data_IF_956913063945
#
_entry.id   IF_956913063945
#
_cell.length_a   1.000
_cell.length_b   1.000
_cell.length_c   1.000
_cell.angle_alpha   90.00
_cell.angle_beta   90.00
_cell.angle_gamma   90.00
#
_symmetry.space_group_name_H-M   'P 1'
#
loop_
_entity.id
_entity.type
_entity.pdbx_description
1 polymer ?
#
# COMPACT_ATOMS: atom_id res chain seq x y z
N UNK A 1 0.78 -12.64 -16.06
CA UNK A 1 0.55 -11.35 -15.75
C UNK A 1 1.86 -10.28 -16.15
N UNK A 2 1.72 -9.11 -16.06
CA UNK A 2 2.62 -7.96 -16.54
C UNK A 2 2.51 -7.00 -15.33
N UNK A 3 3.71 -7.02 -14.30
CA UNK A 3 4.09 -6.37 -13.19
C UNK A 3 3.57 -4.44 -13.54
N UNK A 4 2.35 -4.45 -12.81
CA UNK A 4 2.75 -2.69 -12.59
C UNK A 4 3.71 -2.00 -12.31
N UNK A 5 3.75 -0.24 -12.44
CA UNK A 5 4.80 0.40 -12.10
C UNK A 5 4.02 1.16 -11.09
N UNK A 6 5.05 0.92 -9.81
CA UNK A 6 4.60 1.72 -8.59
C UNK A 6 5.36 3.54 -8.48
N UNK A 7 4.29 4.59 -8.43
CA UNK A 7 4.98 5.71 -8.28
C UNK A 7 4.59 6.32 -7.13
N UNK A 8 5.80 6.38 -6.28
CA UNK A 8 5.62 7.15 -4.72
C UNK A 8 4.63 8.95 -5.55
N UNK A 9 3.63 9.27 -4.13
CA UNK A 9 3.02 10.30 -4.64
C UNK A 9 2.91 11.05 -3.52
N UNK A 10 3.72 10.45 -2.39
CA UNK A 10 3.76 11.09 -1.15
C UNK A 10 4.84 10.29 -0.14
N UNK A 11 5.75 11.20 0.61
CA UNK A 11 6.48 10.60 1.42
C UNK A 11 6.00 11.80 3.05
N UNK A 12 5.80 10.99 4.05
CA UNK A 12 5.81 12.27 4.98
C UNK A 12 6.02 11.11 6.27
N UNK A 13 6.27 11.65 7.26
CA UNK A 13 6.18 10.86 8.69
C UNK A 13 4.89 10.97 9.73
N UNK A 14 3.56 11.46 8.97
CA UNK A 14 2.42 11.47 9.51
C UNK A 14 1.67 10.23 8.45
N UNK A 15 1.57 8.97 9.52
CA UNK A 15 0.69 8.16 8.65
C UNK A 15 -0.65 8.58 8.74
N UNK A 16 -1.09 9.52 9.55
CA UNK A 16 -2.60 9.98 9.14
C UNK A 16 -2.79 11.20 7.99
N UNK A 17 -1.61 11.63 7.32
CA UNK A 17 -1.51 12.30 5.88
C UNK A 17 -1.69 11.29 5.37
N UNK A 18 -0.79 10.31 5.23
CA UNK A 18 -0.68 9.45 4.07
C UNK A 18 -1.64 8.27 3.96
N UNK A 19 -2.85 7.86 5.03
CA UNK A 19 -4.35 7.44 4.81
C UNK A 19 -4.96 8.35 4.35
N UNK A 20 -4.63 9.48 4.78
CA UNK A 20 -6.20 10.41 4.01
C UNK A 20 -5.89 10.99 2.49
N UNK A 21 -4.74 10.80 1.99
CA UNK A 21 -4.29 11.04 0.65
C UNK A 21 -4.71 9.72 0.00
N UNK A 22 -4.63 8.41 0.70
CA UNK A 22 -5.27 6.92 0.15
C UNK A 22 -6.41 6.79 0.03
N UNK A 23 -7.29 7.50 1.02
CA UNK A 23 -9.01 7.36 1.50
C UNK A 23 -9.01 8.47 -0.05
N UNK A 24 -8.38 9.72 -0.38
CA UNK A 24 -8.54 9.94 -1.37
C UNK A 24 -8.75 9.94 -2.67
N UNK A 25 -7.47 9.16 -3.22
CA UNK A 25 -7.32 8.76 -3.98
C UNK A 25 -8.08 7.43 -4.50
N UNK A 26 -8.25 6.63 -3.55
CA UNK A 26 -9.32 5.37 -3.79
C UNK A 26 -10.67 6.17 -4.00
N UNK A 27 -11.05 7.17 -3.78
CA UNK A 27 -12.44 8.33 -3.72
C UNK A 27 -12.13 8.43 -5.51
N UNK A 28 -11.23 8.35 -6.05
CA UNK A 28 -10.87 8.63 -7.58
C UNK A 28 -11.25 7.70 -8.53
N UNK A 29 -11.26 6.07 -8.02
CA UNK A 29 -11.41 5.28 -8.61
C UNK A 29 -12.71 4.94 -9.00
N UNK A 30 -13.21 4.09 -10.10
CA UNK A 30 -14.73 4.81 -11.20
C UNK A 30 -15.11 3.00 -10.33
N UNK A 31 -14.26 2.26 -9.71
CA UNK A 31 -15.19 1.27 -8.65
C UNK A 31 -13.97 0.58 -7.91
N UNK A 32 -13.90 0.50 -6.84
CA UNK A 32 -13.24 -0.32 -5.69
C UNK A 32 -13.99 -1.40 -5.00
N UNK A 33 -13.57 -2.63 -4.86
CA UNK A 33 -13.71 -3.17 -3.25
C UNK A 33 -13.05 -2.70 -1.79
N UNK A 34 -13.49 -2.70 -1.11
CA UNK A 34 -12.83 -1.96 0.21
C UNK A 34 -12.13 -3.04 1.24
N UNK A 35 -12.89 -4.36 1.07
CA UNK A 35 -12.51 -5.67 1.42
C UNK A 35 -11.16 -6.28 0.60
N UNK A 36 -10.88 -6.05 -0.69
CA UNK A 36 -10.05 -6.67 -1.55
C UNK A 36 -8.70 -5.83 -1.28
N UNK A 37 -7.89 -5.93 0.04
CA UNK A 37 -6.59 -5.50 -0.25
C UNK A 37 -5.79 -6.89 0.72
N UNK A 38 -4.36 -6.57 0.34
CA UNK A 38 -3.32 -7.25 1.31
C UNK A 38 -2.54 -6.04 2.33
N UNK A 39 -3.03 -6.58 3.78
CA UNK A 39 -2.57 -5.60 4.89
C UNK A 39 -1.57 -6.92 5.22
N UNK A 40 -0.21 -6.47 5.40
CA UNK A 40 1.08 -7.28 5.76
C UNK A 40 2.21 -6.50 6.74
N UNK A 41 2.32 -6.90 7.46
CA UNK A 41 3.60 -6.61 8.38
C UNK A 41 4.68 -7.80 8.49
N UNK A 42 6.04 -7.07 8.44
CA UNK A 42 7.40 -8.48 9.07
C UNK A 42 7.74 -7.88 10.68
N UNK A 43 7.57 -9.49 11.64
CA UNK A 43 7.72 -9.16 12.41
C UNK A 43 9.40 -9.80 12.18
N UNK A 44 10.49 -8.84 12.94
CA UNK A 44 11.96 -8.91 12.92
C UNK A 44 12.42 -9.97 14.38
N UNK A 45 11.69 -9.98 15.34
CA UNK A 45 12.03 -10.91 16.91
C UNK A 45 10.37 -10.98 17.29
N UNK A 46 10.43 -11.94 17.98
CA UNK A 46 9.37 -12.50 18.81
C UNK A 46 8.55 -11.60 19.35
N UNK A 47 8.72 -10.53 19.87
CA UNK A 47 8.26 -9.31 20.51
C UNK A 47 6.82 -8.41 19.42
N UNK A 48 7.79 -8.24 18.45
CA UNK A 48 6.85 -7.94 17.69
C UNK A 48 5.91 -8.65 16.96
N UNK A 49 5.85 -10.19 16.70
CA UNK A 49 5.80 -11.25 16.32
C UNK A 49 4.75 -11.32 17.61
N UNK A 50 4.28 -11.07 18.31
CA UNK A 50 3.75 -11.58 19.32
C UNK A 50 2.51 -10.18 19.51
N UNK A 51 3.05 -8.84 19.64
CA UNK A 51 2.48 -7.60 19.47
C UNK A 51 1.60 -7.06 18.28
N UNK A 52 2.35 -7.90 17.28
CA UNK A 52 1.22 -7.71 16.07
C UNK A 52 0.18 -8.56 16.00
N UNK A 53 0.26 -9.84 16.30
CA UNK A 53 -1.01 -11.46 16.73
C UNK A 53 -1.51 -10.56 17.82
N UNK A 54 -1.23 -10.40 18.97
CA UNK A 54 -2.30 -10.23 20.19
C UNK A 54 -2.91 -8.86 19.81
N UNK A 55 -2.38 -7.58 18.96
CA UNK A 55 -3.39 -6.72 18.10
C UNK A 55 -4.49 -6.80 17.54
N UNK A 56 -4.89 -8.16 16.96
CA UNK A 56 -6.11 -8.31 16.31
C UNK A 56 -6.28 -9.81 16.40
N UNK A 57 -7.19 -9.70 16.40
CA UNK A 57 -7.81 -11.38 16.62
C UNK A 57 -7.82 -12.37 15.08
N UNK A 58 -7.64 -11.74 14.23
CA UNK A 58 -7.65 -12.20 12.78
C UNK A 58 -6.34 -12.04 12.33
N UNK A 59 -5.04 -11.94 12.82
CA UNK A 59 -3.94 -11.57 12.23
C UNK A 59 -3.68 -12.74 11.88
N UNK A 60 -2.54 -13.84 10.91
CA UNK A 60 -2.26 -14.84 10.92
C UNK A 60 -0.35 -14.64 10.36
N UNK A 61 0.24 -15.52 11.04
CA UNK A 61 1.64 -15.53 10.15
C UNK A 61 1.30 -16.40 8.97
N UNK A 62 1.74 -15.84 7.70
CA UNK A 62 1.49 -15.99 6.22
C UNK A 62 2.94 -17.62 5.72
N UNK A 63 3.87 -16.70 5.75
CA UNK A 63 5.49 -16.53 5.55
C UNK A 63 6.48 -16.44 6.91
N UNK A 64 7.40 -17.47 6.85
CA UNK A 64 8.91 -16.77 7.81
C UNK A 64 9.84 -16.81 6.16
N UNK A 65 11.09 -16.25 7.29
CA UNK A 65 12.23 -15.90 6.15
C UNK A 65 12.33 -16.72 5.22
N UNK A 66 13.77 -16.70 4.39
CA UNK A 66 13.88 -17.85 3.60
C UNK A 66 13.97 -19.21 3.75
N UNK A 67 14.15 -19.42 5.19
CA UNK A 67 14.56 -20.79 5.74
C UNK A 67 12.86 -21.64 6.02
N UNK A 68 12.15 -21.12 6.15
CA UNK A 68 10.29 -21.39 6.43
C UNK A 68 10.61 -21.28 7.64
N UNK A 69 11.22 -20.99 8.77
CA UNK A 69 11.00 -21.10 10.09
C UNK A 69 11.82 -20.13 11.38
N UNK A 70 12.64 -19.38 10.13
CA UNK A 70 13.08 -17.97 11.33
C UNK A 70 12.11 -16.79 10.69
N UNK A 71 12.91 -15.74 11.78
CA UNK A 71 12.29 -14.27 11.54
C UNK A 71 13.29 -13.68 9.95
N UNK A 72 12.70 -12.80 9.68
CA UNK A 72 11.43 -11.81 10.01
C UNK A 72 10.30 -13.37 9.21
N UNK A 73 8.98 -13.14 10.50
CA UNK A 73 8.14 -13.35 9.99
C UNK A 73 6.80 -12.32 9.28
N UNK A 74 5.66 -12.77 8.04
CA UNK A 74 4.89 -12.30 7.44
C UNK A 74 3.54 -12.34 8.48
N UNK A 75 3.11 -11.15 8.65
CA UNK A 75 1.68 -11.62 9.57
C UNK A 75 1.07 -10.55 8.58
N UNK A 76 -0.11 -11.17 7.90
CA UNK A 76 -1.48 -10.61 7.40
C UNK A 76 -2.76 -10.40 8.31
N UNK A 77 -3.27 -9.64 7.90
CA UNK A 77 -4.55 -9.59 8.29
C UNK A 77 -5.90 -9.00 7.48
N UNK A 78 -6.96 -9.72 7.37
CA UNK A 78 -8.24 -9.76 7.02
C UNK A 78 -8.51 -8.10 7.29
N UNK A 79 -9.28 -7.41 6.42
CA UNK A 79 -10.23 -6.58 6.52
C UNK A 79 -11.36 -5.74 5.72
N UNK A 80 -12.18 -5.38 6.17
CA UNK A 80 -13.21 -5.51 5.26
C UNK A 80 -13.51 -3.94 5.05
N UNK A 81 -13.07 -3.00 5.94
CA UNK A 81 -13.02 -1.31 5.80
C UNK A 81 -12.11 -0.73 5.51
N UNK A 82 -12.00 0.37 5.04
CA UNK A 82 -10.96 1.56 5.45
C UNK A 82 -11.01 1.51 6.50
N UNK A 83 -12.08 1.81 7.91
CA UNK A 83 -11.53 1.96 8.70
C UNK A 83 -10.47 1.42 9.62
N UNK A 84 -11.07 0.00 9.53
CA UNK A 84 -10.33 -1.15 9.86
C UNK A 84 -8.75 -1.21 9.17
N UNK A 85 -8.68 -0.53 8.46
CA UNK A 85 -6.92 -0.57 7.31
C UNK A 85 -6.20 0.70 8.55
N UNK A 86 -7.27 1.67 8.95
CA UNK A 86 -6.41 2.64 8.84
C UNK A 86 -6.28 2.46 10.46
N UNK A 87 -7.19 1.75 11.49
CA UNK A 87 -7.03 1.42 13.09
C UNK A 87 -5.79 0.20 12.93
N UNK A 88 -5.66 -0.67 11.94
CA UNK A 88 -4.69 -1.62 12.14
C UNK A 88 -2.86 -0.99 11.33
N UNK A 89 -2.87 -0.01 10.56
CA UNK A 89 -1.67 0.41 10.26
C UNK A 89 -1.38 1.17 11.42
N UNK A 90 -2.45 1.92 12.21
CA UNK A 90 -1.64 2.81 12.82
C UNK A 90 -0.74 1.85 14.04
N UNK A 91 -1.41 0.77 14.70
CA UNK A 91 -1.22 0.02 15.50
C UNK A 91 0.18 -0.95 15.43
N UNK A 92 0.31 -1.60 13.84
CA UNK A 92 1.57 -1.68 13.45
C UNK A 92 2.55 -1.21 13.19
N UNK A 93 2.00 0.34 12.55
CA UNK A 93 3.61 0.99 11.81
C UNK A 93 4.04 1.26 13.56
N UNK A 94 3.76 1.53 14.74
CA UNK A 94 4.18 1.54 16.07
C UNK A 94 5.15 0.47 16.55
N UNK A 95 4.85 -0.82 15.76
CA UNK A 95 5.43 -1.94 15.58
C UNK A 95 6.51 -2.34 15.06
N UNK A 96 6.68 -2.44 13.79
CA UNK A 96 7.17 -2.26 12.46
C UNK A 96 7.16 -1.90 11.09
N UNK A 97 7.36 -2.30 10.09
CA UNK A 97 6.83 -1.88 9.11
C UNK A 97 6.34 -2.80 8.09
N UNK A 98 5.01 -2.35 7.07
CA UNK A 98 4.27 -3.32 6.60
C UNK A 98 3.55 -2.49 5.54
N UNK A 99 2.73 -2.91 5.02
CA UNK A 99 1.68 -2.07 3.99
C UNK A 99 0.62 -2.65 3.68
N UNK A 100 -0.40 -1.36 3.40
CA UNK A 100 -2.05 -2.33 2.80
C UNK A 100 -1.58 -1.68 1.07
N UNK A 101 -2.44 -2.93 0.31
CA UNK A 101 -2.26 -2.46 -1.29
C UNK A 101 -3.75 -3.36 -1.75
N UNK A 102 -4.75 -2.27 -1.97
CA UNK A 102 -5.60 -2.35 -2.49
C UNK A 102 -5.39 -2.59 -4.06
N UNK A 103 -5.70 -4.02 -5.00
CA UNK A 103 -5.57 -4.31 -5.75
C UNK A 103 -6.98 -4.96 -6.55
N UNK A 104 -8.28 -4.85 -6.26
CA UNK A 104 -9.38 -4.83 -6.73
C UNK A 104 -9.98 -3.60 -6.75
N UNK A 105 -9.59 -2.72 -7.96
CA UNK A 105 -9.83 -1.70 -8.15
C UNK A 105 -9.57 -1.11 -10.14
N UNK A 106 -10.30 0.05 -10.01
CA UNK A 106 -10.65 0.48 -11.27
C UNK A 106 -10.24 1.65 -11.25
N UNK A 107 -9.06 2.10 -12.12
CA UNK A 107 -8.82 3.71 -12.24
C UNK A 107 -9.77 4.03 -13.12
N UNK A 108 -10.46 5.77 -13.56
CA UNK A 108 -11.09 5.75 -14.39
C UNK A 108 -10.52 6.26 -15.81
N UNK A 109 -11.46 6.71 -16.52
CA UNK A 109 -10.67 7.25 -17.84
C UNK A 109 -10.53 8.30 -17.69
N UNK A 110 -9.14 8.61 -18.50
CA UNK A 110 -8.19 10.28 -18.39
C UNK A 110 -8.41 10.65 -19.83
N UNK A 111 -9.28 11.42 -20.43
CA UNK A 111 -9.64 11.43 -22.05
C UNK A 111 -8.79 12.49 -22.11
N UNK A 112 -8.04 13.51 -21.07
CA UNK A 112 -7.10 14.19 -21.54
C UNK A 112 -5.80 14.07 -22.02
N UNK A 113 -5.59 12.82 -21.81
CA UNK A 113 -4.07 11.89 -21.81
C UNK A 113 -4.61 10.95 -22.92
N UNK A 114 -6.03 10.89 -23.40
CA UNK A 114 -6.15 9.87 -24.33
C UNK A 114 -6.50 8.34 -23.71
N UNK A 115 -6.87 7.96 -22.32
CA UNK A 115 -6.21 7.32 -21.31
C UNK A 115 -8.17 6.42 -21.23
N UNK A 116 -8.18 5.36 -21.37
CA UNK A 116 -9.63 4.31 -21.18
C UNK A 116 -9.65 4.33 -19.36
N UNK A 117 -10.15 3.47 -18.91
CA UNK A 117 -10.41 2.89 -17.23
C UNK A 117 -9.60 1.64 -17.85
N UNK A 118 -8.74 1.74 -16.07
CA UNK A 118 -8.07 0.55 -16.48
C UNK A 118 -8.26 -0.34 -14.85
N UNK A 119 -8.23 -1.42 -15.39
CA UNK A 119 -8.40 -2.68 -14.62
C UNK A 119 -7.23 -3.65 -13.69
N UNK A 120 -6.30 -3.83 -14.92
CA UNK A 120 -5.37 -4.62 -14.78
C UNK A 120 -4.19 -4.38 -13.99
N UNK A 121 -3.94 -3.24 -14.05
CA UNK A 121 -2.31 -2.27 -13.62
C UNK A 121 -3.35 -1.62 -12.28
N UNK A 122 -4.26 -1.16 -11.81
CA UNK A 122 -4.58 -0.23 -11.01
C UNK A 122 -4.85 -1.33 -9.85
N UNK A 123 -3.63 -0.66 -8.95
CA UNK A 123 -3.40 -0.82 -7.40
C UNK A 123 -2.95 0.48 -6.59
N UNK A 124 -3.21 0.45 -4.90
CA UNK A 124 -2.95 1.57 -4.67
C UNK A 124 -2.06 0.93 -3.40
N UNK A 125 -1.42 1.56 -3.02
CA UNK A 125 -0.20 1.06 -1.60
C UNK A 125 -0.23 2.27 -1.00
N UNK A 126 -0.13 1.79 0.56
CA UNK A 126 0.87 2.67 1.36
C UNK A 126 2.00 1.44 2.29
N UNK A 127 2.93 1.75 1.70
CA UNK A 127 3.98 1.39 2.63
C UNK A 127 4.19 2.24 4.38
N UNK A 128 4.29 1.86 5.24
CA UNK A 128 4.30 2.08 6.30
C UNK A 128 5.84 1.99 6.73
N UNK A 129 6.50 3.21 7.14
CA UNK A 129 7.96 3.23 7.20
C UNK A 129 9.17 2.91 6.57
N UNK A 130 8.58 3.07 5.04
CA UNK A 130 9.58 2.37 4.18
C UNK A 130 9.50 3.49 3.11
N UNK A 131 10.57 3.71 2.31
CA UNK A 131 10.34 4.33 1.06
C UNK A 131 10.27 3.39 -0.37
N UNK A 132 10.02 2.07 -0.16
CA UNK A 132 9.91 1.27 -1.27
C UNK A 132 8.47 0.10 -1.19
N UNK A 133 8.50 -0.31 -2.12
CA UNK A 133 7.15 -0.94 -2.24
C UNK A 133 6.99 -2.54 -1.33
N UNK A 134 7.91 -3.00 -1.00
CA UNK A 134 8.32 -4.23 -0.46
C UNK A 134 8.61 -3.94 0.76
N UNK A 135 8.75 -3.28 1.46
CA UNK A 135 9.26 -2.68 2.88
C UNK A 135 10.47 -3.13 3.26
N UNK A 136 11.52 -2.86 2.25
CA UNK A 136 12.88 -4.01 2.57
C UNK A 136 13.96 -3.30 3.63
N UNK A 137 13.94 -1.66 3.63
CA UNK A 137 14.37 -0.69 4.73
C UNK A 137 13.85 -0.29 5.71
N UNK A 138 13.60 -0.16 6.50
CA UNK A 138 13.22 1.34 7.58
C UNK A 138 13.08 2.28 7.50
N UNK A 139 12.75 3.22 7.22
CA UNK A 139 12.34 4.75 6.92
C UNK A 139 11.66 5.08 8.42
N UNK A 140 11.59 6.50 8.56
CA UNK A 140 11.04 6.98 9.45
C UNK A 140 9.72 7.55 8.62
N UNK A 141 9.63 7.99 7.34
CA UNK A 141 8.26 8.09 6.37
C UNK A 141 7.56 7.17 6.25
N UNK A 142 5.80 6.97 5.66
CA UNK A 142 5.32 6.27 5.01
C UNK A 142 4.92 6.83 3.49
N UNK A 143 5.17 6.18 2.70
CA UNK A 143 5.01 6.17 1.11
C UNK A 143 3.31 6.26 0.85
N UNK A 144 3.21 6.65 -0.16
CA UNK A 144 2.09 6.46 -0.70
C UNK A 144 2.14 6.50 -2.37
N UNK A 145 1.82 5.19 -3.10
CA UNK A 145 2.32 4.58 -4.55
C UNK A 145 0.66 4.54 -5.06
N UNK A 146 0.92 4.96 -6.27
CA UNK A 146 -0.13 4.86 -7.18
C UNK A 146 0.45 3.92 -8.40
N UNK A 147 -0.10 2.47 -8.21
CA UNK A 147 0.05 1.57 -9.19
C UNK A 147 -0.74 1.83 -10.76
N UNK A 148 0.18 1.46 -12.06
CA UNK A 148 -0.51 1.64 -12.92
C UNK A 148 0.26 1.18 -14.17
N UNK A 149 -0.17 0.87 -15.64
CA UNK A 149 0.40 0.12 -16.61
C UNK A 149 1.91 0.91 -16.44
N UNK A 150 2.98 -0.15 -17.12
CA UNK A 150 4.28 0.45 -17.50
C UNK A 150 4.15 1.75 -18.50
N UNK A 151 4.73 2.90 -18.59
CA UNK A 151 4.34 3.33 -19.62
C UNK A 151 3.59 4.60 -19.56
N UNK A 152 2.48 4.17 -18.36
CA UNK A 152 1.24 5.33 -17.78
C UNK A 152 2.03 6.48 -16.85
N UNK A 153 2.85 7.12 -16.77
CA UNK A 153 3.09 7.85 -16.09
C UNK A 153 3.03 9.45 -15.80
N UNK A 154 1.72 9.59 -16.92
CA UNK A 154 0.75 10.50 -17.20
C UNK A 154 -0.86 10.04 -16.10
N UNK A 155 -0.78 8.89 -16.09
CA UNK A 155 -2.00 9.08 -15.33
C UNK A 155 -1.90 8.99 -13.92
N UNK A 156 -0.53 7.99 -13.33
CA UNK A 156 -0.22 8.23 -12.01
C UNK A 156 -0.22 9.82 -11.47
N UNK A 157 0.17 10.94 -12.53
CA UNK A 157 0.27 12.00 -11.97
C UNK A 157 -0.96 12.85 -12.31
N UNK A 158 -1.73 12.67 -13.27
CA UNK A 158 -2.90 13.04 -13.16
C UNK A 158 -3.47 12.64 -11.36
N UNK A 159 -4.07 11.12 -11.11
CA UNK A 159 -4.59 10.08 -10.16
C UNK A 159 -3.71 11.37 -8.69
N UNK A 160 -2.15 11.43 -8.83
CA UNK A 160 -1.66 12.58 -7.96
C UNK A 160 -2.45 14.00 -7.59
N UNK A 161 -2.33 14.41 -8.61
CA UNK A 161 -3.37 15.46 -8.99
C UNK A 161 -4.45 15.85 -8.72
N UNK A 162 -5.32 15.10 -8.50
CA UNK A 162 -6.67 15.06 -7.94
C UNK A 162 -6.55 15.08 -6.65
N UNK A 163 -6.01 14.62 -5.81
CA UNK A 163 -5.59 14.66 -4.41
C UNK A 163 -5.23 15.61 -3.51
N UNK A 164 -4.26 16.92 -4.76
CA UNK A 164 -3.37 18.03 -4.34
C UNK A 164 -1.88 17.43 -4.31
N UNK A 165 -1.48 16.02 -4.68
CA UNK A 165 0.04 15.66 -4.74
C UNK A 165 0.54 15.44 -5.91
N UNK A 166 2.05 14.95 -6.02
CA UNK A 166 2.45 14.89 -7.01
C UNK A 166 3.44 13.99 -6.64
N UNK A 167 3.50 13.17 -8.30
CA UNK A 167 4.89 12.25 -7.92
C UNK A 167 6.20 12.94 -7.45
N UNK A 168 6.97 12.24 -6.39
CA UNK A 168 7.99 12.30 -5.81
C UNK A 168 8.90 11.54 -5.61
N UNK A 169 9.29 11.18 -6.97
CA UNK A 169 10.33 9.87 -6.87
C UNK A 169 10.24 8.76 -8.34
N UNK A 170 10.88 8.62 -8.65
CA UNK A 170 11.04 7.69 -9.88
C UNK A 170 10.33 6.12 -9.42
N UNK A 171 9.43 5.65 -10.64
CA UNK A 171 8.56 4.67 -10.29
C UNK A 171 9.43 3.33 -9.87
N UNK A 172 8.87 2.30 -9.12
CA UNK A 172 9.49 0.81 -8.53
C UNK A 172 8.66 -0.09 -9.79
N UNK A 173 9.14 -1.40 -9.78
CA UNK A 173 8.52 -2.28 -10.08
C UNK A 173 7.70 -2.94 -9.05
N UNK A 174 6.16 -3.11 -9.23
CA UNK A 174 4.92 -3.54 -8.69
C UNK A 174 5.08 -5.12 -8.72
N UNK A 175 4.00 -5.44 -8.31
CA UNK A 175 3.83 -6.85 -7.67
C UNK A 175 3.08 -7.53 -9.13
#
# INVERSE_FOLDING_TARGET
MGNTRAWPVLRTTDLAAALSVAERLLSTAAWYEPSDCYLDAWARNDDDLRRLADTFPGAQVTSYGTDGIGLPASVHLGVDTFVQVRGALRAWADITRGYVLWHNLKWPSVPELGLGEEYKYAELQIACNSHDIHCEEWAAEHTVFIHARPGDDGRAAWLAAQVGARVVGPPEFGW
#
